data_IF_262162093891
#
_entry.id   IF_262162093891
#
_cell.length_a   1.000
_cell.length_b   1.000
_cell.length_c   1.000
_cell.angle_alpha   90.00
_cell.angle_beta   90.00
_cell.angle_gamma   90.00
#
_symmetry.space_group_name_H-M   'P 1'
#
loop_
_entity.id
_entity.type
_entity.pdbx_description
1 polymer ?
#
# COMPACT_ATOMS: atom_id res chain seq x y z
N UNK A 1 7.87 4.08 4.41
CA UNK A 1 7.78 5.11 5.52
C UNK A 1 7.85 4.33 6.56
N UNK A 2 8.75 4.99 7.65
CA UNK A 2 9.09 4.02 9.03
C UNK A 2 8.55 5.31 10.01
N UNK A 3 8.59 6.68 9.91
CA UNK A 3 7.93 7.31 10.83
C UNK A 3 7.67 8.36 10.10
N UNK A 4 6.75 9.38 10.49
CA UNK A 4 6.40 10.65 10.53
C UNK A 4 7.07 12.03 11.44
N UNK A 5 8.01 12.16 10.25
CA UNK A 5 9.09 13.35 10.75
C UNK A 5 9.22 14.55 9.89
N UNK A 6 9.54 16.13 10.12
CA UNK A 6 9.39 17.13 9.11
C UNK A 6 10.12 16.91 7.71
N UNK A 7 10.65 15.68 7.36
CA UNK A 7 11.55 15.65 6.33
C UNK A 7 10.54 14.23 5.38
N UNK A 8 9.28 14.13 6.36
CA UNK A 8 8.56 12.71 5.74
C UNK A 8 7.60 13.31 4.37
N UNK A 9 7.28 14.89 3.97
CA UNK A 9 6.51 15.02 3.10
C UNK A 9 6.85 15.54 2.05
N UNK A 10 8.28 16.27 2.39
CA UNK A 10 9.19 16.73 1.69
C UNK A 10 9.81 15.25 0.66
N UNK A 11 10.07 14.29 1.39
CA UNK A 11 11.04 13.09 1.06
C UNK A 11 9.67 11.91 0.19
N UNK A 12 8.45 12.22 0.48
CA UNK A 12 7.08 11.56 -0.43
C UNK A 12 6.94 11.96 -1.44
N UNK A 13 7.09 13.67 -1.70
CA UNK A 13 6.54 14.60 -2.75
C UNK A 13 7.86 14.38 -4.10
N UNK A 14 9.14 14.33 -3.51
CA UNK A 14 10.56 14.26 -3.79
C UNK A 14 10.16 12.33 -4.94
N UNK A 15 9.51 11.70 -3.45
CA UNK A 15 9.65 10.51 -4.22
C UNK A 15 8.52 9.85 -5.08
N UNK A 16 7.39 10.50 -4.87
CA UNK A 16 5.90 10.00 -6.42
C UNK A 16 6.55 11.17 -7.86
N UNK A 17 7.22 12.79 -7.24
CA UNK A 17 7.95 13.22 -8.66
C UNK A 17 8.85 12.38 -9.37
N UNK A 18 9.90 11.86 -8.23
CA UNK A 18 11.02 10.98 -9.19
C UNK A 18 10.12 9.47 -9.89
N UNK A 19 9.44 8.95 -9.37
CA UNK A 19 8.58 7.67 -10.28
C UNK A 19 7.95 8.27 -11.20
N UNK A 20 7.13 9.70 -11.42
CA UNK A 20 6.53 9.80 -12.55
C UNK A 20 7.81 10.25 -13.80
N UNK A 21 8.74 10.92 -13.37
CA UNK A 21 10.18 11.47 -14.05
C UNK A 21 10.29 10.21 -14.94
N UNK A 22 10.27 9.16 -13.91
CA UNK A 22 11.47 7.73 -14.13
C UNK A 22 10.53 6.85 -15.11
N UNK A 23 8.93 6.88 -14.80
CA UNK A 23 8.25 5.79 -15.45
C UNK A 23 7.17 6.30 -16.28
N UNK A 24 7.31 7.69 -16.37
CA UNK A 24 5.91 8.50 -16.95
C UNK A 24 4.70 7.74 -17.07
N UNK A 25 4.24 7.54 -18.47
CA UNK A 25 2.62 6.37 -18.38
C UNK A 25 2.80 5.34 -17.66
N UNK A 26 3.93 4.93 -17.96
CA UNK A 26 3.92 3.54 -17.43
C UNK A 26 4.05 3.27 -15.77
N UNK A 27 3.91 4.33 -15.00
CA UNK A 27 3.36 3.86 -13.45
C UNK A 27 2.30 4.06 -13.15
N UNK A 28 1.78 2.97 -13.17
CA UNK A 28 0.13 2.46 -12.94
C UNK A 28 -0.28 2.41 -11.67
N UNK A 29 0.35 3.16 -10.47
CA UNK A 29 0.05 3.16 -9.15
C UNK A 29 1.10 2.80 -8.02
N UNK A 30 0.48 3.64 -7.15
CA UNK A 30 1.66 4.09 -5.70
C UNK A 30 1.23 2.86 -4.61
N UNK A 31 2.69 2.48 -4.17
CA UNK A 31 2.34 1.74 -2.70
C UNK A 31 2.36 2.42 -2.11
N UNK A 32 1.71 2.74 -0.66
CA UNK A 32 2.30 3.81 0.68
C UNK A 32 2.49 2.71 1.21
N UNK A 33 3.62 2.44 2.06
CA UNK A 33 3.90 1.29 3.14
C UNK A 33 3.79 1.66 4.65
N UNK A 34 3.15 1.63 5.44
CA UNK A 34 3.04 2.51 6.95
C UNK A 34 3.06 1.17 7.41
N UNK A 35 3.56 0.07 7.20
CA UNK A 35 3.72 -1.37 7.92
C UNK A 35 4.76 -1.07 9.13
N UNK A 36 4.61 -1.17 10.42
CA UNK A 36 5.56 -0.95 11.39
C UNK A 36 5.87 -0.02 11.83
N UNK A 37 4.99 1.24 11.37
CA UNK A 37 5.29 2.77 11.62
C UNK A 37 4.60 3.28 12.78
N UNK A 38 5.18 3.52 13.93
CA UNK A 38 4.47 3.82 15.44
C UNK A 38 4.05 5.01 15.61
N UNK A 39 4.18 6.31 14.13
CA UNK A 39 3.18 7.53 13.68
C UNK A 39 5.00 8.50 13.85
N UNK A 40 4.12 9.06 14.71
CA UNK A 40 4.98 10.69 14.37
C UNK A 40 4.68 12.12 14.50
N UNK A 41 4.83 13.01 14.08
CA UNK A 41 4.24 14.30 14.10
C UNK A 41 2.76 14.39 13.22
N UNK A 42 1.79 14.92 14.34
CA UNK A 42 0.52 15.05 13.46
C UNK A 42 0.64 15.86 12.68
N UNK A 43 1.38 16.80 12.34
CA UNK A 43 0.89 17.91 11.10
C UNK A 43 1.47 17.13 9.73
N UNK A 44 2.93 16.08 10.01
CA UNK A 44 3.41 15.71 8.73
C UNK A 44 2.09 14.39 8.57
N UNK A 45 1.08 13.76 9.60
CA UNK A 45 0.01 12.85 9.24
C UNK A 45 -0.68 13.65 8.25
N UNK A 46 -1.00 15.07 8.48
CA UNK A 46 -1.99 15.59 7.97
C UNK A 46 -1.33 16.17 6.59
N UNK A 47 -0.03 16.29 6.52
CA UNK A 47 0.48 17.21 5.22
C UNK A 47 0.95 15.81 4.13
N UNK A 48 0.84 14.46 4.67
CA UNK A 48 0.48 13.25 3.52
C UNK A 48 -0.40 12.76 3.53
N UNK A 49 -1.81 13.15 4.26
CA UNK A 49 -2.75 12.61 3.88
C UNK A 49 -3.68 13.86 3.12
N UNK A 50 -3.05 14.90 2.92
CA UNK A 50 -3.30 16.44 2.17
C UNK A 50 -2.57 16.13 0.74
N UNK A 51 -1.39 15.81 0.73
CA UNK A 51 -1.30 15.14 -0.54
C UNK A 51 -1.79 14.26 -1.42
N UNK A 52 -2.35 13.76 -1.15
CA UNK A 52 -3.32 12.71 -1.83
C UNK A 52 -4.92 13.02 -2.05
N UNK A 53 -5.25 13.89 -1.21
CA UNK A 53 -6.68 13.83 -1.01
C UNK A 53 -6.98 15.90 -1.94
N UNK A 54 -8.23 15.68 -2.71
CA UNK A 54 -8.43 16.74 -3.29
C UNK A 54 -8.99 17.87 -2.20
N UNK A 55 -10.34 17.41 -1.53
CA UNK A 55 -10.94 17.93 -0.52
C UNK A 55 -11.42 17.05 0.61
N UNK A 56 -11.81 17.25 1.81
CA UNK A 56 -12.70 16.91 2.65
C UNK A 56 -11.94 16.95 4.46
N UNK A 57 -12.46 16.70 5.17
CA UNK A 57 -11.87 16.23 6.64
C UNK A 57 -10.55 15.48 6.37
N UNK A 58 -9.40 15.34 7.06
CA UNK A 58 -8.09 14.54 7.46
C UNK A 58 -8.36 13.69 8.42
N UNK A 59 -8.68 14.68 9.77
CA UNK A 59 -9.01 14.17 10.96
C UNK A 59 -9.34 15.03 11.62
N UNK A 60 -10.17 14.98 12.58
CA UNK A 60 -10.67 15.85 14.31
C UNK A 60 -9.99 15.10 15.36
N UNK A 61 -9.69 16.03 16.25
CA UNK A 61 -9.56 15.95 17.70
C UNK A 61 -10.56 16.48 18.47
N UNK A 62 -11.28 15.48 19.92
CA UNK A 62 -12.34 16.00 20.65
C UNK A 62 -11.65 15.50 21.85
N UNK A 63 -11.86 16.93 22.75
CA UNK A 63 -11.15 16.93 24.07
C UNK A 63 -12.12 16.01 24.94
N UNK A 64 -11.97 16.26 26.70
CA UNK A 64 -13.23 15.05 27.10
C UNK A 64 -14.61 16.00 27.31
N UNK A 65 -14.61 17.46 27.32
CA UNK A 65 -15.78 18.24 27.20
C UNK A 65 -16.76 17.85 25.78
N UNK A 66 -15.92 17.68 24.82
CA UNK A 66 -16.56 17.72 23.19
C UNK A 66 -16.80 19.26 22.99
N UNK A 67 -16.73 19.74 23.86
CA UNK A 67 -16.59 21.15 23.19
C UNK A 67 -15.47 21.62 22.32
N UNK A 68 -14.12 20.83 22.57
CA UNK A 68 -12.94 21.60 22.15
C UNK A 68 -12.74 19.87 21.07
N UNK A 69 -13.16 21.01 19.98
CA UNK A 69 -12.51 19.97 19.11
C UNK A 69 -12.15 20.88 18.04
N UNK A 70 -11.21 20.20 17.34
CA UNK A 70 -9.96 20.39 16.27
C UNK A 70 -10.24 20.09 15.16
N UNK A 71 -10.68 20.50 13.77
CA UNK A 71 -10.39 19.88 12.37
C UNK A 71 -9.49 19.98 11.60
N UNK A 72 -8.76 19.25 11.08
CA UNK A 72 -8.38 19.25 9.90
C UNK A 72 -8.80 18.80 8.77
N UNK A 73 -8.39 20.16 7.09
CA UNK A 73 -9.11 19.74 5.96
C UNK A 73 -7.75 19.33 4.96
N UNK A 74 -8.36 18.77 3.93
CA UNK A 74 -6.63 18.73 2.72
C UNK A 74 -7.77 20.21 1.98
N UNK A 75 -6.47 20.11 1.28
CA UNK A 75 -6.47 21.20 0.06
C UNK A 75 -6.35 20.91 -1.19
N UNK A 76 -7.41 21.25 -2.57
CA UNK A 76 -6.80 20.66 -3.57
C UNK A 76 -5.33 20.46 -4.52
N UNK A 77 -5.09 19.36 -4.26
CA UNK A 77 -3.71 18.71 -5.34
C UNK A 77 -2.97 17.56 -4.98
N UNK A 78 -3.73 16.81 -5.60
CA UNK A 78 -3.06 15.22 -5.38
C UNK A 78 -2.12 14.77 -6.04
N UNK A 79 -0.86 14.93 -5.47
CA UNK A 79 0.25 14.60 -6.24
C UNK A 79 0.17 13.74 -7.12
N UNK A 80 -0.38 12.47 -7.44
CA UNK A 80 -0.58 11.34 -7.93
C UNK A 80 -1.40 11.37 -8.99
N UNK A 81 -2.05 12.71 -8.61
CA UNK A 81 -2.85 12.74 -10.07
C UNK A 81 -4.13 11.78 -10.33
N UNK A 82 -4.86 10.80 -8.92
CA UNK A 82 -5.84 10.11 -9.07
C UNK A 82 -5.36 8.73 -9.76
N UNK A 83 -3.99 8.37 -9.68
CA UNK A 83 -3.51 7.42 -9.88
C UNK A 83 -4.30 6.08 -8.45
N UNK A 84 -4.30 5.07 -9.23
CA UNK A 84 -4.50 4.02 -7.95
C UNK A 84 -3.34 4.13 -6.97
N UNK A 85 -4.28 3.75 -5.82
CA UNK A 85 -3.16 3.98 -4.48
C UNK A 85 -3.94 2.59 -3.52
N UNK A 86 -2.65 1.91 -3.14
CA UNK A 86 -2.49 1.17 -1.86
C UNK A 86 -1.98 1.66 -0.57
N UNK A 87 -2.53 1.78 0.44
CA UNK A 87 -1.95 1.61 1.94
C UNK A 87 -2.05 0.42 2.44
N UNK A 88 -0.17 -0.25 2.97
CA UNK A 88 -0.32 -1.38 3.56
C UNK A 88 -0.07 -1.01 5.18
N UNK A 89 -1.15 -1.70 5.83
CA UNK A 89 -0.93 -1.44 7.23
C UNK A 89 -0.99 -2.55 8.17
N UNK A 90 -0.28 -2.65 9.27
CA UNK A 90 0.00 -3.79 10.11
C UNK A 90 -0.11 -3.50 11.70
N UNK A 91 -0.54 -4.32 12.79
CA UNK A 91 -0.43 -4.00 14.41
C UNK A 91 0.64 -3.44 14.67
N UNK A 92 1.59 -2.89 14.08
CA UNK A 92 2.70 -1.82 14.33
C UNK A 92 2.57 -0.39 13.54
N UNK A 93 1.33 -0.44 12.75
CA UNK A 93 0.95 0.87 12.06
C UNK A 93 0.33 1.99 13.58
N UNK A 94 0.48 2.80 13.82
CA UNK A 94 0.03 3.22 15.20
C UNK A 94 0.05 5.14 15.23
N UNK A 95 -0.90 5.57 15.53
CA UNK A 95 -1.05 7.10 15.40
C UNK A 95 -1.29 7.85 14.57
N UNK A 96 -0.07 8.89 14.08
CA UNK A 96 0.11 9.38 12.76
C UNK A 96 -0.71 8.29 11.24
N UNK A 97 0.35 6.90 11.25
CA UNK A 97 -0.14 6.22 10.24
C UNK A 97 -1.81 5.87 10.40
N UNK A 98 -2.41 5.40 11.11
CA UNK A 98 -3.65 5.58 11.61
C UNK A 98 -4.47 6.95 11.36
N UNK A 99 -4.02 7.54 11.41
CA UNK A 99 -4.86 9.29 10.73
C UNK A 99 -4.38 9.00 9.02
N UNK A 100 -3.25 8.56 8.47
CA UNK A 100 -3.02 8.49 7.37
C UNK A 100 -4.08 7.75 6.36
N UNK A 101 -3.66 6.12 7.19
CA UNK A 101 -4.65 5.35 6.66
C UNK A 101 -6.19 5.33 6.45
N UNK A 102 -6.71 6.31 8.02
CA UNK A 102 -8.12 6.26 8.08
C UNK A 102 -8.38 7.22 7.17
N UNK A 103 -7.76 8.35 7.27
CA UNK A 103 -8.09 9.21 5.78
C UNK A 103 -8.50 9.20 4.80
N UNK A 104 -7.06 8.70 3.93
CA UNK A 104 -7.23 7.54 2.50
C UNK A 104 -8.12 6.50 2.40
N UNK A 105 -8.73 5.90 3.72
CA UNK A 105 -9.82 4.86 3.52
C UNK A 105 -11.13 5.55 3.48
N UNK A 106 -11.14 6.42 4.27
CA UNK A 106 -12.69 7.03 4.81
C UNK A 106 -13.20 7.99 2.94
N UNK A 107 -12.17 8.08 2.27
CA UNK A 107 -12.30 9.48 1.33
C UNK A 107 -12.03 7.93 -0.30
N UNK A 108 -12.15 7.18 0.39
CA UNK A 108 -12.21 5.87 -0.83
C UNK A 108 -11.17 6.39 -1.68
N UNK A 109 -9.94 7.27 -1.27
CA UNK A 109 -9.02 7.39 -1.92
C UNK A 109 -7.93 6.19 -1.92
N UNK A 110 -7.75 5.72 -1.13
CA UNK A 110 -6.96 4.27 -1.29
C UNK A 110 -7.88 3.21 -0.68
N UNK A 111 -7.24 1.89 -1.60
CA UNK A 111 -7.28 0.63 -0.95
C UNK A 111 -6.30 0.30 0.22
N UNK A 112 -7.03 0.40 1.13
CA UNK A 112 -6.32 -0.30 2.48
C UNK A 112 -6.00 -1.70 2.91
N UNK A 113 -5.38 -2.18 2.86
CA UNK A 113 -4.91 -3.53 2.84
C UNK A 113 -3.87 -3.91 4.01
N UNK A 114 -3.45 -5.37 4.64
CA UNK A 114 -2.88 -5.57 5.08
C UNK A 114 -3.58 -6.44 6.42
N UNK A 115 -3.01 -6.03 7.47
CA UNK A 115 -4.24 -6.35 9.01
C UNK A 115 -4.36 -5.12 10.06
N UNK A 116 -5.29 -5.56 10.77
CA UNK A 116 -5.68 -4.38 11.55
C UNK A 116 -4.29 -3.55 12.13
N UNK A 117 -4.66 -2.29 12.17
CA UNK A 117 -3.43 -1.12 13.20
C UNK A 117 -3.75 -1.57 14.24
N UNK A 118 -2.72 -0.59 15.25
CA UNK A 118 -2.63 -0.73 16.13
C UNK A 118 -3.83 -0.80 17.27
N UNK A 119 -4.04 1.24 17.16
CA UNK A 119 -4.98 1.41 17.73
C UNK A 119 -4.90 2.68 18.80
N UNK A 120 -3.31 3.58 18.61
CA UNK A 120 -3.58 4.47 19.03
C UNK A 120 -3.90 5.77 18.75
N UNK A 121 -5.36 6.03 19.36
CA UNK A 121 -5.85 6.98 19.15
C UNK A 121 -5.97 8.60 20.09
N UNK A 122 -5.03 8.62 21.01
CA UNK A 122 -4.54 9.85 22.20
C UNK A 122 -3.68 10.85 21.74
N UNK A 123 -4.36 11.88 21.47
CA UNK A 123 -3.46 13.27 21.56
C UNK A 123 -3.10 13.62 22.77
N UNK A 124 -1.87 13.97 23.02
CA UNK A 124 -0.76 13.88 23.76
C UNK A 124 -0.59 15.51 23.81
N UNK A 125 -0.88 16.11 24.98
CA UNK A 125 -0.26 17.75 25.33
C UNK A 125 1.02 17.53 26.21
N UNK A 126 2.32 18.55 26.02
CA UNK A 126 3.38 18.57 26.86
C UNK A 126 2.95 20.34 27.67
N UNK A 127 2.82 19.48 28.84
CA UNK A 127 2.70 21.28 29.79
C UNK A 127 3.78 21.38 30.32
N UNK A 128 4.59 22.72 30.51
CA UNK A 128 5.76 23.15 31.06
C UNK A 128 5.55 23.35 32.67
N UNK A 129 5.91 22.87 33.73
CA UNK A 129 5.83 23.25 35.25
C UNK A 129 7.17 23.88 35.23
N UNK A 130 7.54 25.48 34.91
CA UNK A 130 8.49 26.40 35.34
C UNK A 130 8.95 25.65 36.28
N UNK A 131 10.41 25.45 36.62
CA UNK A 131 11.02 24.97 37.42
C UNK A 131 11.25 23.37 37.72
N UNK A 132 10.14 22.97 36.95
CA UNK A 132 10.12 21.25 37.57
C UNK A 132 10.34 20.31 36.53
N UNK A 133 10.44 20.23 35.10
CA UNK A 133 9.98 20.08 34.06
C UNK A 133 8.89 19.83 33.15
N UNK A 134 8.49 19.23 32.80
CA UNK A 134 7.13 18.91 31.81
C UNK A 134 6.21 17.46 32.06
N UNK A 135 5.04 18.01 32.18
CA UNK A 135 3.94 17.08 32.50
C UNK A 135 3.33 16.74 31.11
N UNK A 136 3.05 15.37 30.85
CA UNK A 136 2.32 14.75 29.24
C UNK A 136 0.98 14.14 30.24
N UNK A 137 0.03 14.62 29.24
CA UNK A 137 -1.03 14.53 29.71
C UNK A 137 -2.26 13.54 28.24
N UNK A 138 -2.79 13.38 28.18
CA UNK A 138 -4.23 12.30 27.51
C UNK A 138 -5.21 13.89 27.35
N UNK A 139 -5.25 14.91 26.48
CA UNK A 139 -6.07 15.75 26.97
C UNK A 139 -7.14 15.45 25.67
N UNK A 140 -6.85 14.58 24.46
CA UNK A 140 -8.44 14.55 23.12
C UNK A 140 -7.57 13.21 22.77
N UNK A 141 -9.05 12.66 21.59
CA UNK A 141 -8.99 11.47 21.17
C UNK A 141 -8.87 12.09 19.09
N UNK A 142 -8.26 11.21 18.73
CA UNK A 142 -8.63 10.97 17.47
C UNK A 142 -9.58 11.03 16.83
N UNK A 143 -10.29 11.19 15.70
CA UNK A 143 -11.14 10.63 15.13
C UNK A 143 -11.29 10.66 13.20
N UNK A 144 -11.41 9.52 12.90
CA UNK A 144 -11.44 9.80 11.54
C UNK A 144 -12.64 10.41 10.66
N UNK A 145 -12.51 10.73 9.13
CA UNK A 145 -13.59 11.46 8.66
C UNK A 145 -14.96 11.30 9.35
N UNK A 146 -15.49 9.65 9.13
CA UNK A 146 -16.30 9.38 9.00
C UNK A 146 -16.83 9.46 10.73
N UNK A 147 -15.86 10.36 11.40
CA UNK A 147 -16.30 10.37 12.89
C UNK A 147 -15.88 9.27 13.91
N UNK A 148 -15.12 7.81 13.39
CA UNK A 148 -14.92 6.91 14.59
C UNK A 148 -13.57 7.03 15.08
N UNK A 149 -13.63 6.54 16.53
CA UNK A 149 -12.20 6.89 17.19
C UNK A 149 -11.18 5.69 16.88
N UNK A 150 -10.19 6.71 16.79
CA UNK A 150 -9.01 5.66 16.19
C UNK A 150 -8.45 4.17 18.04
N UNK A 151 -8.74 5.21 18.45
CA UNK A 151 -8.53 4.72 19.78
C UNK A 151 -9.06 3.07 20.71
N UNK A 152 -8.36 2.37 20.93
CA UNK A 152 -8.39 1.05 20.94
C UNK A 152 -9.37 0.25 19.79
N UNK A 153 -9.36 0.91 19.23
CA UNK A 153 -10.28 0.46 17.71
C UNK A 153 -9.28 -0.24 16.56
N UNK A 154 -8.44 0.85 16.03
CA UNK A 154 -7.33 0.92 14.81
C UNK A 154 -8.01 1.39 13.80
N UNK A 155 -7.26 0.82 12.05
CA UNK A 155 -7.45 1.26 11.40
C UNK A 155 -8.03 -0.81 10.96
N UNK A 156 -8.86 -0.45 10.24
CA UNK A 156 -9.66 -2.19 9.80
C UNK A 156 -9.26 -2.06 8.23
N UNK A 157 -8.20 -2.68 8.01
CA UNK A 157 -8.05 -3.01 6.26
C UNK A 157 -9.22 -3.02 5.72
N UNK A 158 -9.40 -2.44 4.09
CA UNK A 158 -10.14 -2.88 3.02
C UNK A 158 -10.49 -4.60 2.87
N UNK A 159 -9.20 -4.91 2.55
CA UNK A 159 -8.77 -6.08 2.09
C UNK A 159 -7.88 -6.81 3.07
N UNK A 160 -8.17 -7.91 4.14
CA UNK A 160 -7.24 -8.48 5.29
C UNK A 160 -6.34 -9.10 4.34
N UNK A 161 -4.88 -9.12 4.57
CA UNK A 161 -4.14 -9.88 4.27
C UNK A 161 -3.21 -10.21 5.14
N UNK A 162 -2.88 -11.36 5.23
CA UNK A 162 -1.69 -11.92 6.69
C UNK A 162 -0.31 -12.05 6.06
N UNK A 163 0.33 -11.83 6.93
CA UNK A 163 1.73 -12.68 6.58
C UNK A 163 1.73 -13.72 5.97
N UNK A 164 2.23 -14.35 4.96
CA UNK A 164 2.09 -15.72 5.01
C UNK A 164 3.82 -15.51 4.02
N UNK A 165 4.35 -17.07 4.43
CA UNK A 165 5.48 -17.29 3.74
C UNK A 165 4.80 -18.35 2.22
N UNK A 166 5.29 -18.09 0.66
CA UNK A 166 4.53 -18.16 -0.23
C UNK A 166 5.86 -19.44 -0.73
N UNK A 167 4.84 -21.14 -0.91
CA UNK A 167 6.26 -22.24 -1.15
C UNK A 167 5.97 -22.88 -2.66
N UNK A 168 6.15 -22.56 -3.55
CA UNK A 168 5.58 -22.69 -4.64
C UNK A 168 6.16 -24.25 -4.73
N UNK A 169 5.06 -24.58 -5.47
CA UNK A 169 4.78 -26.39 -5.59
C UNK A 169 4.24 -26.62 -7.06
N UNK A 170 5.72 -27.02 -7.91
CA UNK A 170 5.40 -27.31 -8.75
C UNK A 170 4.43 -29.03 -8.88
N UNK A 171 3.69 -28.50 -9.51
CA UNK A 171 2.92 -30.03 -9.81
C UNK A 171 3.31 -30.63 -11.61
N UNK A 172 4.07 -30.39 -12.13
CA UNK A 172 4.88 -30.44 -13.34
C UNK A 172 3.41 -30.88 -14.10
N UNK A 173 3.04 -29.49 -14.69
CA UNK A 173 1.75 -29.61 -15.32
C UNK A 173 2.43 -29.55 -17.08
N UNK A 174 1.74 -30.71 -17.38
CA UNK A 174 1.93 -31.05 -18.68
C UNK A 174 1.27 -30.05 -19.30
N UNK A 175 1.35 -29.09 -20.85
CA UNK A 175 0.56 -28.34 -21.63
C UNK A 175 0.66 -29.34 -23.14
N UNK A 176 -0.38 -29.01 -23.56
CA UNK A 176 -0.68 -29.61 -24.79
C UNK A 176 0.11 -29.78 -25.83
N UNK A 177 1.18 -28.67 -25.84
CA UNK A 177 2.88 -28.58 -26.54
C UNK A 177 3.70 -29.48 -25.95
N UNK A 178 3.44 -30.10 -24.55
CA UNK A 178 4.55 -30.65 -24.08
C UNK A 178 3.73 -32.43 -24.15
N UNK A 179 2.93 -32.59 -24.78
CA UNK A 179 1.92 -33.93 -25.27
C UNK A 179 2.88 -34.46 -26.45
N UNK A 180 3.23 -35.89 -26.64
CA UNK A 180 3.56 -36.84 -27.69
C UNK A 180 2.78 -36.41 -28.60
N UNK A 181 2.48 -35.98 -30.00
CA UNK A 181 1.66 -35.90 -30.99
C UNK A 181 0.62 -34.60 -30.85
N UNK A 182 0.66 -33.60 -30.28
CA UNK A 182 0.58 -32.40 -29.85
C UNK A 182 0.27 -31.71 -31.14
N UNK A 183 -0.28 -31.08 -31.84
CA UNK A 183 -0.65 -30.14 -33.04
C UNK A 183 0.31 -28.75 -33.27
N UNK A 184 1.34 -29.08 -34.11
CA UNK A 184 2.26 -28.07 -34.29
C UNK A 184 1.50 -26.74 -34.45
N UNK A 185 1.88 -25.48 -33.78
CA UNK A 185 1.60 -23.87 -33.83
C UNK A 185 1.96 -23.18 -35.28
N UNK A 186 2.06 -23.99 -36.11
CA UNK A 186 2.12 -23.71 -38.03
C UNK A 186 1.19 -24.23 -38.30
N UNK A 187 0.53 -23.31 -38.89
CA UNK A 187 -1.20 -23.42 -39.39
C UNK A 187 -0.57 -23.04 -41.17
N UNK A 188 0.65 -22.98 -41.41
CA UNK A 188 1.08 -22.44 -42.97
C UNK A 188 1.46 -23.51 -43.47
N UNK A 189 0.54 -24.87 -44.25
CA UNK A 189 1.17 -25.87 -44.63
C UNK A 189 2.75 -25.48 -45.55
N UNK A 190 3.55 -26.18 -44.98
CA UNK A 190 4.81 -27.42 -45.36
C UNK A 190 5.13 -28.60 -44.90
N UNK A 191 4.27 -29.98 -45.58
CA UNK A 191 5.03 -31.21 -44.90
C UNK A 191 6.59 -31.18 -45.34
N UNK A 192 7.27 -30.59 -44.63
CA UNK A 192 8.77 -31.31 -44.64
C UNK A 192 9.18 -32.46 -43.83
N UNK A 193 9.31 -33.63 -44.35
CA UNK A 193 9.55 -35.11 -43.63
C UNK A 193 11.27 -34.97 -43.59
N UNK A 194 11.33 -34.73 -42.39
CA UNK A 194 12.55 -35.35 -41.80
C UNK A 194 12.84 -36.07 -40.58
N UNK A 195 12.96 -37.55 -40.73
CA UNK A 195 13.22 -38.74 -40.08
C UNK A 195 14.74 -38.32 -39.08
N UNK A 196 14.63 -38.43 -38.05
CA UNK A 196 15.64 -39.01 -37.55
C UNK A 196 16.29 -37.93 -36.19
N UNK A 197 16.42 -38.85 -35.16
CA UNK A 197 17.37 -38.66 -33.89
C UNK A 197 18.31 -37.43 -33.56
N UNK A 198 18.06 -36.78 -31.90
CA UNK A 198 18.46 -36.65 -30.77
C UNK A 198 18.01 -36.77 -29.90
N UNK A 199 18.55 -37.35 -28.77
CA UNK A 199 18.27 -37.23 -27.53
C UNK A 199 18.04 -35.26 -26.96
N UNK A 200 17.06 -34.96 -27.10
CA UNK A 200 16.99 -33.60 -26.28
C UNK A 200 16.29 -33.50 -25.19
N UNK A 201 17.80 -33.42 -24.62
CA UNK A 201 17.52 -33.06 -22.74
C UNK A 201 16.15 -31.89 -22.73
N UNK A 202 15.52 -32.49 -21.65
CA UNK A 202 14.42 -32.23 -21.11
C UNK A 202 14.64 -30.43 -20.06
N UNK A 203 14.27 -29.57 -20.54
CA UNK A 203 14.23 -28.80 -19.47
C UNK A 203 15.49 -27.55 -19.41
N UNK A 204 14.74 -26.44 -20.25
CA UNK A 204 15.93 -25.32 -20.06
C UNK A 204 15.28 -24.84 -18.79
N UNK A 205 15.69 -25.62 -17.64
CA UNK A 205 15.63 -24.70 -16.28
C UNK A 205 15.73 -23.32 -16.25
N UNK A 206 14.56 -22.52 -15.70
CA UNK A 206 14.69 -21.02 -15.59
C UNK A 206 15.31 -21.60 -14.23
N UNK A 207 16.64 -20.92 -14.17
CA UNK A 207 17.38 -21.17 -13.35
C UNK A 207 16.87 -20.15 -12.23
N UNK A 208 16.00 -20.62 -11.21
CA UNK A 208 15.61 -19.72 -9.87
C UNK A 208 16.11 -20.09 -8.55
N UNK A 209 17.74 -20.06 -8.94
CA UNK A 209 18.78 -20.26 -8.11
C UNK A 209 19.13 -18.65 -7.74
N UNK A 210 18.16 -17.63 -8.34
CA UNK A 210 18.93 -16.31 -7.50
C UNK A 210 17.98 -15.25 -7.17
N UNK A 211 16.61 -16.32 -6.82
CA UNK A 211 15.82 -15.57 -5.91
C UNK A 211 15.42 -16.38 -4.72
N UNK A 212 16.72 -15.32 -4.06
CA UNK A 212 16.16 -16.31 -2.69
C UNK A 212 15.14 -16.34 -1.96
N UNK A 213 14.24 -17.77 -1.69
CA UNK A 213 12.76 -18.29 -1.64
C UNK A 213 12.32 -17.28 -0.44
N UNK A 214 13.50 -16.53 0.57
CA UNK A 214 13.16 -16.13 1.82
C UNK A 214 12.71 -14.66 2.01
N UNK A 215 12.55 -13.71 0.79
CA UNK A 215 11.97 -12.67 1.08
C UNK A 215 10.94 -12.52 -0.16
N UNK A 216 10.18 -13.19 -0.58
CA UNK A 216 8.88 -12.56 -1.36
C UNK A 216 8.09 -11.85 -0.67
N UNK A 217 7.56 -10.82 -0.31
CA UNK A 217 6.67 -9.75 1.04
C UNK A 217 5.42 -10.33 0.36
N UNK A 218 4.52 -11.30 0.92
CA UNK A 218 3.04 -11.73 0.08
C UNK A 218 2.12 -10.22 0.40
N UNK A 219 2.34 -9.57 1.31
CA UNK A 219 1.55 -8.18 1.54
C UNK A 219 1.69 -7.42 0.22
N UNK A 220 2.99 -7.18 0.27
CA UNK A 220 3.36 -6.46 -1.25
C UNK A 220 2.89 -6.85 -2.21
N UNK A 221 3.18 -8.10 -2.52
CA UNK A 221 3.01 -8.53 -4.03
C UNK A 221 1.32 -8.55 -4.08
N UNK A 222 0.33 -8.67 -3.14
CA UNK A 222 -0.84 -8.57 -2.68
C UNK A 222 -1.26 -6.85 -3.49
N UNK A 223 -0.68 -6.47 -3.30
CA UNK A 223 -0.72 -4.80 -3.26
C UNK A 223 -0.56 -4.12 -4.77
N UNK A 224 0.74 -4.79 -5.28
CA UNK A 224 0.67 -5.23 -6.66
C UNK A 224 0.33 -5.41 -7.83
N UNK A 225 -0.18 -6.74 -7.26
CA UNK A 225 -1.46 -7.22 -8.04
C UNK A 225 -2.69 -6.70 -8.01
N UNK A 226 -3.00 -5.53 -6.92
CA UNK A 226 -4.30 -4.97 -7.36
C UNK A 226 -4.02 -3.46 -7.80
N UNK A 227 -2.59 -3.30 -7.71
CA UNK A 227 -2.53 -1.98 -8.87
C UNK A 227 -2.86 -2.78 -10.38
N UNK A 228 -2.09 -3.47 -10.53
CA UNK A 228 -2.40 -3.97 -12.04
C UNK A 228 -4.02 -4.46 -12.27
N UNK A 229 -3.93 -4.85 -11.91
CA UNK A 229 -5.91 -5.38 -11.82
C UNK A 229 -6.73 -4.13 -11.91
N UNK A 230 -6.20 -2.69 -11.31
CA UNK A 230 -6.97 -1.62 -11.74
C UNK A 230 -6.69 -0.82 -12.62
N UNK A 231 -5.32 -0.83 -13.00
CA UNK A 231 -4.74 -1.11 -14.38
C UNK A 231 -5.57 -1.68 -15.44
N UNK A 232 -5.55 -2.77 -15.61
CA UNK A 232 -6.30 -3.48 -16.43
C UNK A 232 -7.85 -3.21 -16.98
N UNK A 233 -8.89 -3.14 -15.57
CA UNK A 233 -9.89 -2.62 -15.76
C UNK A 233 -10.39 -1.24 -16.25
N UNK A 234 -9.62 -0.11 -15.94
CA UNK A 234 -9.01 1.12 -16.43
C UNK A 234 -9.29 1.33 -17.53
N UNK A 235 -8.15 0.38 -18.09
CA UNK A 235 -8.15 0.58 -19.89
C UNK A 235 -9.05 -0.33 -20.89
N UNK A 236 -10.08 -1.36 -19.94
CA UNK A 236 -11.02 -2.13 -20.68
C UNK A 236 -12.33 -0.68 -20.79
N UNK A 237 -12.32 -0.07 -19.63
CA UNK A 237 -13.57 1.04 -19.72
C UNK A 237 -13.29 1.75 -20.58
N UNK A 238 -11.99 2.66 -20.99
CA UNK A 238 -11.83 3.41 -22.01
C UNK A 238 -11.47 2.69 -23.64
N UNK A 239 -11.84 1.60 -23.81
CA UNK A 239 -12.33 1.31 -25.25
C UNK A 239 -13.47 0.63 -25.39
#
# INVERSE_FOLDING_TARGET
>A
MTTFSQQTTPGLVKAVQGFKKELGDELQGIVLDLRNNPGGLLSEAISVSDSFLELGEIVSTRGKSGKDSTHHYSRPGDITNGLPLVVLINSGSASASEIVAGALKDHKRAVVLGTRSFGKGSVQTVIPLPGHGAMRLTTARYYTPSGISIQAKGIAPDIEVKVAKIEPIDFGIVREEDIRGALDKNEDGKADDVSKNEETSLGKEIDTSEISQDEIDFQLSRALDLIRGASVFKNLKNN
#
